data_IF_394118441234
#
_entry.id   IF_394118441234
#
_cell.length_a   1.000
_cell.length_b   1.000
_cell.length_c   1.000
_cell.angle_alpha   90.00
_cell.angle_beta   90.00
_cell.angle_gamma   90.00
#
_symmetry.space_group_name_H-M   'P 1'
#
loop_
_entity.id
_entity.type
_entity.pdbx_description
1 polymer ?
#
# COMPACT_ATOMS: atom_id res chain seq x y z
N UNK A 1 19.35 -19.45 -1.97
CA UNK A 1 17.46 -19.85 -1.61
C UNK A 1 17.01 -18.71 -1.79
N UNK A 2 15.97 -18.73 -2.73
CA UNK A 2 15.42 -17.39 -3.30
C UNK A 2 14.24 -16.37 -2.31
N UNK A 3 15.13 -15.36 -2.39
CA UNK A 3 14.49 -14.26 -1.18
C UNK A 3 13.03 -14.24 -1.86
N UNK A 4 12.12 -14.31 -1.35
CA UNK A 4 10.39 -13.69 -1.40
C UNK A 4 10.51 -12.05 -1.04
N UNK A 5 10.20 -11.23 -2.25
CA UNK A 5 10.03 -9.80 -1.87
C UNK A 5 8.88 -9.34 -2.48
N UNK A 6 8.19 -8.89 -1.24
CA UNK A 6 6.78 -8.25 -1.93
C UNK A 6 6.33 -6.31 -1.39
N UNK A 7 5.72 -6.32 -1.77
CA UNK A 7 5.10 -4.54 -1.67
C UNK A 7 6.36 -3.59 -1.93
N UNK A 8 6.96 -3.86 -3.20
CA UNK A 8 8.00 -2.72 -3.41
C UNK A 8 7.34 -1.23 -4.05
N UNK A 9 8.38 -0.94 -3.26
CA UNK A 9 7.76 1.18 -3.28
C UNK A 9 9.44 2.11 -3.86
N UNK A 10 8.88 2.77 -5.26
CA UNK A 10 10.09 3.22 -5.14
C UNK A 10 10.15 4.71 -4.38
N UNK A 11 11.15 5.31 -4.00
CA UNK A 11 11.53 6.47 -3.19
C UNK A 11 10.89 7.60 -4.33
N UNK A 12 10.75 8.95 -4.06
CA UNK A 12 10.57 9.94 -4.41
C UNK A 12 11.41 10.07 -5.82
N UNK A 13 12.71 10.23 -5.79
CA UNK A 13 13.60 10.79 -6.26
C UNK A 13 14.20 9.46 -7.01
N UNK A 14 13.35 7.90 -7.15
CA UNK A 14 13.38 6.64 -7.99
C UNK A 14 15.06 6.30 -8.05
N UNK A 15 15.75 6.92 -6.75
CA UNK A 15 17.24 6.17 -7.06
C UNK A 15 16.48 4.78 -6.11
N UNK A 16 15.99 4.62 -5.07
CA UNK A 16 15.51 3.80 -3.93
C UNK A 16 14.17 2.83 -4.23
N UNK A 17 14.24 1.91 -3.62
CA UNK A 17 13.00 0.86 -3.19
C UNK A 17 13.04 0.55 -1.97
N UNK A 18 12.29 0.39 -1.40
CA UNK A 18 11.35 0.14 -0.23
C UNK A 18 10.83 -1.05 -0.61
N UNK A 19 11.10 -2.10 0.06
CA UNK A 19 10.38 -3.68 -0.10
C UNK A 19 10.31 -4.30 1.08
N UNK A 20 8.95 -5.57 1.51
CA UNK A 20 9.29 -6.33 2.28
C UNK A 20 9.92 -7.80 1.84
N UNK A 21 10.95 -7.80 2.84
CA UNK A 21 11.26 -9.19 2.15
C UNK A 21 11.49 -10.88 2.90
N UNK A 22 10.75 -11.73 2.72
CA UNK A 22 10.23 -13.20 3.52
C UNK A 22 11.40 -13.97 3.25
N UNK A 23 12.72 -13.90 3.70
CA UNK A 23 14.25 -14.77 3.80
C UNK A 23 13.80 -15.71 4.86
N UNK A 24 15.30 -15.96 5.17
CA UNK A 24 15.00 -17.19 6.27
C UNK A 24 14.89 -15.99 7.41
N UNK A 25 14.03 -16.32 8.71
CA UNK A 25 13.40 -15.23 9.89
C UNK A 25 12.40 -14.43 9.34
N UNK A 26 12.22 -13.27 10.60
CA UNK A 26 11.14 -13.05 10.45
C UNK A 26 11.24 -11.50 9.32
N UNK A 27 10.13 -11.57 8.70
CA UNK A 27 10.02 -11.00 7.69
C UNK A 27 10.23 -9.45 7.65
N UNK A 28 10.78 -8.16 7.31
CA UNK A 28 11.44 -7.01 7.31
C UNK A 28 11.23 -6.29 6.47
N UNK A 29 11.02 -4.95 6.52
CA UNK A 29 11.51 -4.10 5.38
C UNK A 29 12.43 -3.55 5.46
N UNK A 30 13.53 -3.72 3.90
CA UNK A 30 14.47 -3.03 3.65
C UNK A 30 14.64 -1.63 2.64
N UNK A 31 15.09 -1.16 2.59
CA UNK A 31 15.58 0.18 1.32
C UNK A 31 17.07 -0.79 0.66
N UNK A 32 16.50 -0.35 -0.69
CA UNK A 32 17.54 -0.70 -1.86
C UNK A 32 17.73 0.18 -2.45
N UNK A 33 19.09 0.53 -2.83
CA UNK A 33 19.01 1.86 -3.86
C UNK A 33 19.97 0.81 -5.06
N UNK A 34 19.00 1.28 -5.97
CA UNK A 34 19.24 1.04 -7.18
C UNK A 34 20.28 1.14 -8.16
N UNK A 35 21.27 2.37 -8.14
CA UNK A 35 22.75 2.59 -7.93
C UNK A 35 23.82 2.19 -7.72
N UNK A 36 23.78 1.99 -6.60
CA UNK A 36 24.97 1.78 -5.59
C UNK A 36 24.81 -0.06 -5.32
N UNK A 37 23.50 -0.33 -5.54
CA UNK A 37 23.02 -2.14 -5.00
C UNK A 37 23.21 -2.12 -3.78
N UNK A 38 23.25 -1.10 -3.19
CA UNK A 38 22.99 -1.24 -1.54
C UNK A 38 21.72 -1.92 -0.90
N UNK A 39 21.84 -3.12 0.11
CA UNK A 39 20.61 -3.16 1.17
C UNK A 39 20.90 -2.83 2.30
N UNK A 40 19.64 -2.02 3.00
CA UNK A 40 19.07 -1.91 4.10
C UNK A 40 18.29 -1.72 4.60
N UNK A 41 18.33 -2.36 6.11
CA UNK A 41 17.14 -2.71 6.75
C UNK A 41 17.08 -1.64 7.27
N UNK A 42 15.29 -1.18 7.52
CA UNK A 42 14.44 0.07 7.56
C UNK A 42 14.90 0.09 9.47
N UNK A 43 14.49 -0.81 9.87
CA UNK A 43 15.18 -1.33 11.07
C UNK A 43 14.62 -2.12 12.09
N UNK A 44 15.35 -2.91 13.29
CA UNK A 44 15.78 -4.00 13.54
C UNK A 44 14.49 -4.29 14.88
N UNK A 45 13.50 -4.62 14.24
CA UNK A 45 12.18 -4.49 15.05
C UNK A 45 12.25 -5.73 15.66
N UNK A 46 10.89 -6.39 17.27
CA UNK A 46 11.06 -7.54 17.94
C UNK A 46 10.31 -8.43 16.73
N UNK A 47 9.63 -7.96 15.76
CA UNK A 47 8.63 -8.89 15.55
C UNK A 47 8.43 -7.94 13.52
N UNK A 48 7.77 -8.93 12.74
CA UNK A 48 7.24 -8.22 11.36
C UNK A 48 7.24 -6.87 11.25
N UNK A 49 7.98 -6.35 10.20
CA UNK A 49 7.57 -4.88 9.66
C UNK A 49 7.49 -5.04 8.45
N UNK A 50 5.70 -4.25 7.93
CA UNK A 50 5.78 -4.74 6.48
C UNK A 50 5.03 -3.74 5.67
N UNK A 51 4.13 -3.97 4.88
CA UNK A 51 4.01 -2.57 4.10
C UNK A 51 4.58 -1.30 4.00
N UNK A 52 5.08 -1.10 3.42
CA UNK A 52 6.40 0.14 3.41
C UNK A 52 6.25 1.00 2.55
N UNK A 53 6.09 2.01 3.02
CA UNK A 53 6.17 3.53 1.99
C UNK A 53 7.00 4.84 2.15
N UNK A 54 7.62 5.38 1.03
CA UNK A 54 8.19 6.91 1.49
C UNK A 54 7.23 7.82 1.98
N UNK A 55 7.75 8.86 2.18
CA UNK A 55 7.30 10.25 2.71
C UNK A 55 7.51 10.80 1.45
N UNK A 56 6.37 12.04 1.17
CA UNK A 56 6.99 12.70 -0.31
C UNK A 56 8.04 13.35 -0.52
N UNK A 57 8.70 13.89 0.80
CA UNK A 57 9.96 14.44 0.54
C UNK A 57 10.92 13.04 0.69
N UNK A 58 10.84 11.92 0.79
CA UNK A 58 11.44 10.93 0.90
C UNK A 58 12.57 10.72 2.10
N UNK A 59 11.99 11.42 2.79
CA UNK A 59 13.03 11.42 4.61
C UNK A 59 12.51 10.74 5.63
N UNK A 60 11.63 9.78 5.10
CA UNK A 60 11.18 9.09 5.79
C UNK A 60 10.31 7.71 5.51
N UNK A 61 10.42 6.45 5.75
CA UNK A 61 9.37 5.59 6.00
C UNK A 61 8.24 5.00 7.03
N UNK A 62 6.87 5.01 6.23
CA UNK A 62 5.87 4.93 6.88
C UNK A 62 5.70 3.03 6.84
N UNK A 63 5.53 2.58 7.87
CA UNK A 63 4.65 1.17 8.07
C UNK A 63 4.31 0.39 9.04
N UNK A 64 3.89 -0.81 8.95
CA UNK A 64 3.08 -1.46 10.04
C UNK A 64 4.49 -2.12 10.49
N UNK A 65 4.26 -2.18 11.85
CA UNK A 65 4.81 -3.38 12.65
C UNK A 65 4.01 -4.18 13.45
N UNK A 66 3.64 -5.28 13.73
CA UNK A 66 3.56 -6.52 14.20
C UNK A 66 3.63 -6.06 16.10
N UNK A 67 2.58 -6.61 16.55
CA UNK A 67 2.55 -6.68 18.27
C UNK A 67 3.28 -7.56 18.87
N UNK A 68 4.07 -7.34 19.69
CA UNK A 68 4.71 -7.86 20.03
C UNK A 68 3.94 -9.83 20.73
N UNK A 69 2.53 -9.67 20.84
CA UNK A 69 1.83 -11.20 20.95
C UNK A 69 1.38 -11.17 19.18
N UNK A 70 2.20 -10.91 18.57
CA UNK A 70 1.76 -11.55 17.12
C UNK A 70 -0.07 -11.04 17.01
N UNK A 71 -0.88 -10.18 17.72
CA UNK A 71 -2.39 -10.56 17.35
C UNK A 71 -2.73 -9.49 16.59
N UNK A 72 -2.29 -8.18 16.88
CA UNK A 72 -2.28 -6.52 15.71
C UNK A 72 -0.90 -6.29 15.35
N UNK A 73 -1.40 -4.71 14.83
CA UNK A 73 -0.19 -4.16 14.35
C UNK A 73 -0.48 -2.44 14.64
N UNK A 74 0.57 -1.95 14.37
CA UNK A 74 0.15 -0.27 14.37
C UNK A 74 1.33 -0.14 13.41
N UNK A 75 1.20 1.03 13.12
CA UNK A 75 1.67 2.42 12.36
C UNK A 75 2.68 2.86 12.76
N UNK A 76 3.81 2.34 12.35
CA UNK A 76 4.90 3.76 12.50
C UNK A 76 5.66 4.48 11.60
N UNK A 77 6.09 5.33 11.84
CA UNK A 77 7.14 6.26 10.62
C UNK A 77 8.42 6.13 11.08
N UNK A 78 9.63 5.98 10.53
CA UNK A 78 10.87 5.99 10.81
C UNK A 78 11.51 6.82 10.04
N UNK A 79 12.69 7.78 10.56
CA UNK A 79 12.90 8.85 10.11
C UNK A 79 14.59 8.51 9.43
N UNK A 80 14.70 8.24 7.95
CA UNK A 80 15.51 7.25 7.45
C UNK A 80 17.39 7.84 8.31
N UNK A 81 17.00 9.15 8.60
CA UNK A 81 18.41 10.25 8.78
C UNK A 81 18.69 10.01 10.43
N UNK A 82 18.02 10.40 11.21
CA UNK A 82 18.15 9.90 12.51
C UNK A 82 18.16 8.12 13.11
N UNK A 83 17.21 7.65 12.56
CA UNK A 83 16.86 6.49 12.90
C UNK A 83 15.60 6.86 13.87
N UNK A 84 14.90 7.48 14.13
CA UNK A 84 14.04 7.68 14.96
C UNK A 84 12.29 7.11 14.57
N UNK A 85 12.51 6.37 15.61
CA UNK A 85 11.04 5.75 15.39
C UNK A 85 9.83 6.41 15.99
N UNK A 86 8.35 6.47 15.34
CA UNK A 86 7.21 7.25 16.00
C UNK A 86 6.20 6.59 15.94
N UNK A 87 5.15 6.29 16.78
CA UNK A 87 4.48 5.46 16.93
C UNK A 87 2.76 6.44 16.38
N UNK A 88 2.20 5.59 15.34
CA UNK A 88 1.27 6.98 14.82
C UNK A 88 -0.35 6.10 14.79
N UNK A 89 -0.46 5.34 15.44
CA UNK A 89 -1.37 4.21 15.54
C UNK A 89 -1.39 3.35 17.20
N UNK A 90 -2.00 3.13 17.81
CA UNK A 90 -2.03 2.68 19.43
C UNK A 90 -3.09 1.95 19.50
N UNK A 91 -4.09 0.99 18.55
CA UNK A 91 -5.26 0.46 19.27
C UNK A 91 -5.18 -1.29 18.93
N UNK A 92 -6.01 -1.61 19.84
CA UNK A 92 -5.66 -2.85 19.50
C UNK A 92 -6.75 -3.85 18.57
N UNK A 93 -5.95 -3.65 17.28
CA UNK A 93 -6.51 -4.03 15.91
C UNK A 93 -5.69 -4.17 15.23
N UNK A 94 -6.14 -4.42 13.76
CA UNK A 94 -4.77 -4.70 12.99
C UNK A 94 -4.67 -3.19 11.70
N UNK A 95 -3.58 -2.41 11.95
CA UNK A 95 -3.91 -1.23 11.27
C UNK A 95 -2.41 -1.56 10.35
N UNK A 96 -2.79 -1.20 9.24
CA UNK A 96 -1.63 -2.00 7.94
C UNK A 96 -2.36 -0.48 6.58
N UNK A 97 -1.23 -1.20 5.77
CA UNK A 97 -1.39 -0.37 4.28
C UNK A 97 -1.09 0.83 4.30
N UNK A 98 -0.60 1.54 5.22
CA UNK A 98 -0.33 3.21 5.41
C UNK A 98 -0.21 3.78 4.13
N UNK A 99 -0.70 4.89 3.66
CA UNK A 99 -0.09 5.93 2.38
C UNK A 99 -0.29 6.74 2.78
N UNK A 100 0.95 8.18 2.47
CA UNK A 100 0.82 9.60 2.56
C UNK A 100 -0.38 10.16 1.62
N UNK A 101 -0.76 11.51 1.43
CA UNK A 101 -1.19 12.41 0.93
C UNK A 101 0.08 12.57 -0.01
N UNK A 102 -0.14 13.32 -1.17
CA UNK A 102 1.39 13.85 -1.89
C UNK A 102 1.84 14.75 -1.07
N UNK A 103 0.78 15.91 -0.26
CA UNK A 103 1.25 17.54 0.44
C UNK A 103 1.83 16.71 1.85
N UNK A 104 1.97 15.62 2.11
CA UNK A 104 2.53 14.90 3.46
C UNK A 104 1.92 15.22 4.88
N UNK A 105 0.22 16.08 4.49
CA UNK A 105 -0.53 16.49 5.49
C UNK A 105 -1.02 15.36 6.20
N UNK A 106 -1.21 14.30 5.29
CA UNK A 106 -2.26 13.42 5.87
C UNK A 106 -1.81 11.68 5.42
N UNK A 107 -2.20 10.57 5.96
CA UNK A 107 -1.95 9.68 5.81
C UNK A 107 -3.53 8.40 5.97
N UNK A 108 -3.54 7.54 4.74
CA UNK A 108 -4.34 6.77 4.95
C UNK A 108 -3.60 5.67 5.47
N UNK A 109 -5.04 4.66 6.03
CA UNK A 109 -4.40 3.55 6.51
C UNK A 109 -6.40 2.90 6.21
N UNK A 110 -5.94 1.03 6.36
CA UNK A 110 -6.60 0.73 6.57
C UNK A 110 -6.60 -0.25 8.26
N UNK A 111 -7.92 -0.04 8.96
CA UNK A 111 -8.01 -0.93 10.16
C UNK A 111 -9.68 -1.73 10.47
N UNK A 112 -9.35 -2.76 11.07
CA UNK A 112 -10.44 -3.55 11.33
C UNK A 112 -11.03 -3.34 12.96
N UNK A 113 -10.69 -1.87 13.78
CA UNK A 113 -11.15 -1.71 14.95
C UNK A 113 -12.72 -1.76 14.77
N UNK A 114 -13.39 -1.37 13.89
CA UNK A 114 -14.36 -1.34 13.77
C UNK A 114 -15.25 -2.90 13.63
N UNK A 115 -14.53 -3.54 13.90
CA UNK A 115 -15.40 -5.40 13.26
C UNK A 115 -14.80 -5.86 12.32
N UNK A 116 -14.44 -4.80 10.95
CA UNK A 116 -14.31 -4.99 9.64
C UNK A 116 -13.07 -4.48 9.20
N UNK A 117 -12.60 -4.65 8.14
CA UNK A 117 -11.68 -3.98 7.96
C UNK A 117 -11.89 -2.69 6.91
N UNK A 118 -11.89 -1.67 7.26
CA UNK A 118 -12.20 -0.29 6.47
C UNK A 118 -10.93 0.52 6.37
N UNK A 119 -11.57 1.65 5.56
CA UNK A 119 -10.10 2.94 5.25
C UNK A 119 -10.65 4.19 6.50
N UNK A 120 -9.14 4.48 7.18
CA UNK A 120 -8.87 5.71 7.79
C UNK A 120 -8.30 6.42 7.20
N UNK A 121 -8.29 7.71 7.66
CA UNK A 121 -7.55 8.29 7.66
C UNK A 121 -7.18 9.56 8.70
N UNK A 122 -5.53 9.82 8.92
CA UNK A 122 -5.67 10.55 9.71
C UNK A 122 -4.77 11.50 9.58
N UNK A 123 -3.88 12.88 10.43
CA UNK A 123 -3.13 14.13 10.42
C UNK A 123 -1.68 12.87 10.56
N UNK A 124 -0.62 13.45 9.84
CA UNK A 124 0.92 13.00 9.34
C UNK A 124 0.96 12.46 10.98
N UNK A 125 0.84 13.14 12.35
CA UNK A 125 1.40 13.20 13.55
C UNK A 125 0.47 12.14 13.99
N UNK A 126 -0.53 11.23 13.40
CA UNK A 126 -1.31 10.16 13.60
C UNK A 126 -2.66 10.69 14.48
N UNK A 127 -2.86 12.11 14.59
CA UNK A 127 -4.00 12.54 15.50
C UNK A 127 -5.36 12.44 14.12
N UNK A 128 -6.45 12.79 14.49
CA UNK A 128 -7.85 13.02 13.83
C UNK A 128 -8.15 11.47 12.97
N UNK A 129 -7.80 10.52 13.73
CA UNK A 129 -8.06 9.07 12.70
C UNK A 129 -9.64 8.92 12.46
N UNK A 130 -10.08 9.12 11.44
CA UNK A 130 -11.67 9.27 10.92
C UNK A 130 -11.61 7.73 9.96
N UNK A 131 -12.66 7.09 10.07
CA UNK A 131 -12.93 6.25 9.03
C UNK A 131 -14.13 6.81 8.06
N UNK A 132 -13.35 6.84 6.86
CA UNK A 132 -14.05 7.12 5.33
C UNK A 132 -14.51 6.19 4.76
N UNK A 133 -14.79 4.85 4.88
CA UNK A 133 -15.14 3.95 4.02
C UNK A 133 -16.46 3.31 4.74
N UNK A 134 -17.53 3.09 4.06
CA UNK A 134 -19.28 2.89 4.99
C UNK A 134 -19.90 1.76 4.25
N UNK A 135 -19.11 1.48 3.19
CA UNK A 135 -20.14 0.59 2.03
C UNK A 135 -20.03 -1.05 2.91
N UNK A 136 -20.57 -1.81 2.03
CA UNK A 136 -21.13 -3.37 2.58
C UNK A 136 -19.49 -4.04 2.25
N UNK A 137 -19.17 -4.69 2.83
CA UNK A 137 -17.86 -5.52 2.82
C UNK A 137 -16.39 -5.09 3.68
N UNK A 138 -15.49 -5.71 2.79
CA UNK A 138 -14.29 -4.97 3.63
C UNK A 138 -13.48 -4.15 2.72
N UNK A 139 -12.57 -3.20 3.13
CA UNK A 139 -11.75 -2.36 2.02
C UNK A 139 -10.56 -2.34 2.88
N UNK A 140 -9.63 -2.33 1.83
CA UNK A 140 -7.87 -3.14 2.49
C UNK A 140 -7.14 -1.79 0.93
N UNK A 141 -5.64 -2.31 1.24
CA UNK A 141 -4.70 -1.39 0.47
C UNK A 141 -5.03 -0.12 -0.17
N UNK A 142 -5.26 0.75 0.62
CA UNK A 142 -5.72 2.11 0.21
C UNK A 142 -4.50 3.07 -0.22
N UNK A 143 -4.95 3.98 -1.40
CA UNK A 143 -3.77 4.76 -2.07
C UNK A 143 -4.16 5.68 -2.23
N UNK A 144 -3.43 6.85 -2.13
CA UNK A 144 -3.17 8.08 -2.49
C UNK A 144 -3.42 8.80 -4.15
N UNK A 145 -4.17 8.89 -4.93
CA UNK A 145 -3.66 9.48 -5.94
C UNK A 145 -2.59 10.77 -5.73
N UNK A 146 -1.83 10.77 -7.16
CA UNK A 146 -0.52 11.83 -7.02
C UNK A 146 -1.53 13.25 -6.72
N UNK A 147 -2.29 13.33 -7.42
CA UNK A 147 -3.03 14.53 -7.21
C UNK A 147 -3.85 15.52 -6.10
N UNK A 148 -3.94 14.06 -5.05
CA UNK A 148 -4.64 14.15 -4.25
C UNK A 148 -6.13 14.36 -3.97
N UNK A 149 -6.55 13.99 -4.86
CA UNK A 149 -8.31 14.11 -5.38
C UNK A 149 -8.82 12.83 -4.43
N UNK A 150 -8.23 11.64 -4.99
CA UNK A 150 -9.06 10.20 -4.33
C UNK A 150 -7.68 9.52 -3.60
N UNK A 151 -8.78 8.21 -3.35
CA UNK A 151 -8.30 7.89 -2.52
C UNK A 151 -8.27 6.20 -3.18
N UNK A 152 -7.43 5.38 -3.73
CA UNK A 152 -7.98 3.77 -4.29
C UNK A 152 -8.05 3.00 -3.79
N UNK A 153 -8.74 1.97 -3.93
CA UNK A 153 -8.97 1.18 -3.02
C UNK A 153 -9.63 0.11 -3.59
N UNK A 154 -8.66 -1.51 -2.61
CA UNK A 154 -9.62 -3.12 -2.87
C UNK A 154 -10.88 -3.18 -2.05
N UNK A 155 -11.55 -3.49 -2.69
CA UNK A 155 -13.18 -3.89 -1.74
C UNK A 155 -13.61 -5.30 -1.92
N UNK A 156 -13.64 -5.92 -0.92
CA UNK A 156 -14.47 -7.76 -1.12
C UNK A 156 -15.60 -7.29 -0.44
N UNK A 157 -16.52 -7.55 -1.32
CA UNK A 157 -17.73 -7.64 -1.44
C UNK A 157 -18.95 -8.73 -1.53
N UNK A 158 -19.15 -9.50 -1.07
CA UNK A 158 -20.21 -10.69 -1.99
C UNK A 158 -19.48 -11.72 -2.78
N UNK A 159 -18.28 -11.76 -1.74
CA UNK A 159 -16.83 -12.93 -2.83
C UNK A 159 -16.30 -12.60 -3.82
N UNK A 160 -16.73 -11.18 -4.31
CA UNK A 160 -15.92 -10.41 -5.16
C UNK A 160 -14.89 -9.43 -4.61
N UNK A 161 -13.63 -9.15 -5.43
CA UNK A 161 -13.04 -7.83 -5.38
C UNK A 161 -13.04 -7.11 -6.39
N UNK A 162 -12.91 -5.60 -6.02
CA UNK A 162 -13.08 -4.61 -7.49
C UNK A 162 -11.73 -3.63 -6.57
N UNK A 163 -11.55 -3.14 -7.51
CA UNK A 163 -10.25 -1.86 -7.63
C UNK A 163 -11.81 -0.85 -7.80
N UNK A 164 -11.75 0.55 -6.52
CA UNK A 164 -12.50 1.56 -6.39
C UNK A 164 -11.70 2.67 -6.35
N UNK A 165 -12.53 4.15 -6.21
CA UNK A 165 -11.79 5.26 -6.22
C UNK A 165 -12.90 5.79 -4.83
N UNK A 166 -12.49 6.57 -4.25
CA UNK A 166 -12.84 7.85 -3.12
C UNK A 166 -12.61 9.00 -3.20
N UNK A 167 -13.38 10.39 -2.42
CA UNK A 167 -12.99 11.01 -1.91
C UNK A 167 -12.01 11.11 -0.94
N UNK A 168 -10.92 11.92 -0.45
CA UNK A 168 -10.66 12.18 1.00
C UNK A 168 -11.35 11.99 2.42
N UNK A 169 -12.89 12.92 2.11
CA UNK A 169 -13.34 12.39 3.09
C UNK A 169 -14.34 10.88 2.87
N UNK A 170 -13.89 10.54 1.85
CA UNK A 170 -14.92 9.38 1.46
C UNK A 170 -15.89 9.08 0.70
N UNK A 171 -16.42 10.69 0.35
CA UNK A 171 -17.34 10.66 -0.73
C UNK A 171 -16.93 10.04 -2.20
N UNK A 172 -18.10 10.04 -3.10
CA UNK A 172 -17.96 9.27 -4.26
C UNK A 172 -17.46 8.15 -4.45
N UNK A 173 -17.86 7.67 -3.58
CA UNK A 173 -17.04 6.18 -3.48
C UNK A 173 -17.53 5.41 -5.28
N UNK A 174 -16.95 5.11 -6.50
CA UNK A 174 -16.85 3.79 -7.26
C UNK A 174 -16.28 3.41 -7.66
N UNK A 175 -16.73 2.18 -8.15
CA UNK A 175 -16.14 0.99 -8.65
C UNK A 175 -15.38 1.05 -9.98
N UNK A 176 -14.59 0.84 -10.19
CA UNK A 176 -13.80 0.47 -11.51
C UNK A 176 -13.63 -0.79 -12.28
N UNK A 177 -13.35 -1.42 -11.51
CA UNK A 177 -13.37 -2.40 -12.21
C UNK A 177 -14.00 -3.75 -11.13
N UNK A 178 -13.89 -4.93 -11.44
CA UNK A 178 -14.73 -5.67 -10.35
C UNK A 178 -14.20 -7.18 -11.04
N UNK A 179 -13.32 -8.35 -10.28
CA UNK A 179 -13.19 -10.39 -10.34
C UNK A 179 -13.34 -10.92 -9.77
N UNK A 180 -12.59 -12.02 -9.89
CA UNK A 180 -12.30 -12.81 -8.89
C UNK A 180 -11.78 -12.57 -7.75
N UNK A 181 -10.58 -12.06 -8.22
CA UNK A 181 -9.55 -11.53 -7.24
C UNK A 181 -8.62 -10.37 -7.73
N UNK A 182 -8.85 -9.35 -7.42
CA UNK A 182 -8.25 -8.05 -7.70
C UNK A 182 -8.13 -7.25 -6.91
N UNK A 183 -6.37 -7.01 -6.44
CA UNK A 183 -6.09 -6.58 -5.11
C UNK A 183 -4.81 -5.32 -5.59
N UNK A 184 -4.40 -4.09 -4.67
CA UNK A 184 -3.22 -4.27 -4.96
C UNK A 184 -3.04 -2.37 -5.87
N UNK A 185 -4.10 -1.80 -5.73
CA UNK A 185 -4.31 -0.33 -6.70
C UNK A 185 -2.96 0.16 -6.68
N UNK A 186 -2.26 0.90 -7.75
CA UNK A 186 -1.10 1.66 -7.45
C UNK A 186 -1.66 2.60 -8.47
N UNK A 187 -1.28 4.12 -8.34
CA UNK A 187 -1.61 5.13 -9.14
C UNK A 187 -0.51 5.55 -10.36
N UNK A 188 -0.79 5.48 -11.38
CA UNK A 188 0.25 6.18 -12.35
C UNK A 188 0.26 7.15 -12.11
N UNK A 189 1.48 7.64 -12.55
CA UNK A 189 2.36 9.46 -11.75
C UNK A 189 1.65 10.83 -11.98
N UNK A 190 0.44 10.69 -13.33
CA UNK A 190 0.20 11.38 -13.75
C UNK A 190 -1.48 11.47 -13.24
N UNK A 191 -1.86 10.27 -12.39
CA UNK A 191 -3.23 10.34 -11.44
C UNK A 191 -4.45 9.81 -12.68
N UNK A 192 -3.98 9.41 -13.39
CA UNK A 192 -5.48 8.97 -14.51
C UNK A 192 -5.28 7.38 -14.83
N UNK A 193 -4.07 7.01 -14.54
CA UNK A 193 -4.62 5.17 -14.61
C UNK A 193 -4.19 4.56 -13.15
N UNK A 194 -4.86 3.78 -12.79
CA UNK A 194 -4.14 2.13 -12.01
C UNK A 194 -3.61 1.49 -12.35
N UNK A 195 -2.93 0.77 -11.91
CA UNK A 195 -2.23 -0.84 -11.99
C UNK A 195 -2.64 -1.65 -10.75
N UNK A 196 -2.94 -2.66 -11.17
CA UNK A 196 -3.59 -3.76 -9.81
C UNK A 196 -3.23 -5.39 -10.10
N UNK A 197 -3.12 -5.93 -9.45
CA UNK A 197 -3.35 -7.64 -9.67
C UNK A 197 -4.49 -7.73 -9.46
N UNK A 198 -4.67 -8.98 -10.89
CA UNK A 198 -5.76 -10.50 -10.53
C UNK A 198 -5.42 -11.49 -10.68
N UNK A 199 -5.92 -12.30 -9.98
CA UNK A 199 -5.60 -13.76 -10.10
C UNK A 199 -6.42 -13.95 -11.38
N UNK A 200 -5.86 -14.73 -11.71
CA UNK A 200 -6.46 -15.93 -13.20
C UNK A 200 -6.96 -17.56 -12.22
N UNK A 201 -8.22 -17.91 -12.31
CA UNK A 201 -8.31 -19.51 -11.97
C UNK A 201 -7.77 -20.23 -12.79
N UNK A 202 -7.53 -21.38 -12.16
CA UNK A 202 -7.32 -22.79 -13.09
C UNK A 202 -5.51 -23.49 -12.53
N UNK A 203 -5.36 -24.07 -12.76
CA UNK A 203 -3.93 -25.21 -12.63
C UNK A 203 -2.51 -24.00 -13.08
N UNK A 204 -2.65 -23.80 -14.21
CA UNK A 204 -1.83 -22.55 -14.59
C UNK A 204 -2.22 -21.26 -14.52
N UNK A 205 -3.46 -20.99 -13.63
CA UNK A 205 -3.51 -20.02 -12.92
C UNK A 205 -2.58 -19.01 -11.97
N UNK A 206 -2.76 -17.62 -12.18
CA UNK A 206 -2.17 -16.94 -11.09
C UNK A 206 -2.22 -15.51 -11.02
N UNK A 207 -1.19 -14.75 -10.53
CA UNK A 207 -1.25 -12.99 -10.22
C UNK A 207 -0.77 -12.60 -11.81
N UNK A 208 -2.03 -11.83 -12.28
CA UNK A 208 -1.93 -11.29 -13.87
C UNK A 208 -1.76 -9.76 -13.36
N UNK A 209 -0.72 -8.61 -14.13
CA UNK A 209 -1.39 -7.11 -13.67
C UNK A 209 -2.16 -6.80 -14.93
N UNK A 210 -2.78 -5.91 -14.42
CA UNK A 210 -3.87 -5.41 -14.95
C UNK A 210 -3.85 -3.79 -14.99
N UNK A 211 -4.01 -2.91 -15.79
CA UNK A 211 -4.26 -1.57 -15.64
C UNK A 211 -6.04 -0.90 -16.07
N UNK A 212 -6.20 0.01 -15.45
CA UNK A 212 -7.46 0.72 -15.72
C UNK A 212 -7.65 2.03 -15.33
N UNK A 213 -8.46 2.69 -16.27
CA UNK A 213 -8.51 4.01 -16.28
C UNK A 213 -9.10 4.88 -15.05
N UNK A 214 -8.73 5.92 -14.48
CA UNK A 214 -10.04 6.28 -13.54
C UNK A 214 -11.22 6.48 -13.95
N UNK A 215 -12.15 6.38 -15.07
CA UNK A 215 -13.25 6.50 -15.36
C UNK A 215 -13.54 5.12 -15.39
N UNK A 216 -13.03 3.89 -15.60
CA UNK A 216 -13.26 2.56 -15.17
C UNK A 216 -13.21 1.67 -16.19
N UNK A 217 -12.83 3.09 -17.53
CA UNK A 217 -13.00 1.95 -19.23
C UNK A 217 -11.04 2.09 -19.28
N UNK A 218 -11.18 1.51 -20.35
CA UNK A 218 -9.93 0.76 -21.12
C UNK A 218 -8.95 0.15 -20.30
N UNK A 219 -9.67 -0.77 -19.42
CA UNK A 219 -9.01 -2.18 -18.76
C UNK A 219 -8.11 -3.04 -19.64
N UNK A 220 -7.21 -3.13 -19.26
CA UNK A 220 -6.32 -3.91 -20.05
C UNK A 220 -5.23 -4.89 -19.20
N UNK A 221 -4.52 -5.94 -19.52
CA UNK A 221 -3.69 -6.82 -19.52
C UNK A 221 -2.53 -5.96 -19.56
N UNK A 222 -1.12 -6.35 -18.08
CA UNK A 222 -0.11 -5.47 -18.71
C UNK A 222 0.92 -6.94 -18.80
N UNK A 223 1.39 -7.17 -20.02
CA UNK A 223 1.97 -8.11 -20.92
C UNK A 223 3.56 -7.86 -19.23
N UNK A 224 3.20 -9.61 -19.30
CA UNK A 224 4.80 -9.52 -18.23
C UNK A 224 5.18 -11.07 -18.55
N UNK A 225 6.89 -11.13 -18.48
CA UNK A 225 7.27 -12.74 -18.39
C UNK A 225 6.84 -13.67 -17.91
N UNK A 226 6.20 -13.41 -16.77
CA UNK A 226 5.68 -14.28 -16.30
C UNK A 226 4.18 -13.77 -14.75
N UNK A 227 3.64 -14.47 -13.75
CA UNK A 227 3.24 -13.92 -12.63
C UNK A 227 3.62 -12.54 -12.69
N UNK A 228 2.89 -11.72 -12.17
CA UNK A 228 3.12 -10.45 -11.11
C UNK A 228 2.27 -10.31 -10.34
N UNK A 229 2.93 -9.94 -9.57
CA UNK A 229 1.70 -9.32 -7.92
C UNK A 229 2.10 -7.56 -7.62
N UNK A 230 1.70 -7.32 -6.88
CA UNK A 230 2.38 -5.70 -5.95
C UNK A 230 2.72 -5.07 -6.52
N UNK A 231 1.69 -4.52 -8.10
CA UNK A 231 2.74 -2.91 -9.28
C UNK A 231 3.31 -2.38 -8.03
N UNK A 232 4.24 -1.11 -8.89
CA UNK A 232 4.45 0.14 -8.16
C UNK A 232 5.03 0.54 -9.44
N UNK A 233 4.29 2.10 -9.23
CA UNK A 233 4.95 2.60 -10.49
C UNK A 233 6.06 3.65 -9.80
N UNK A 234 7.02 3.74 -10.73
CA UNK A 234 7.95 4.38 -10.77
C UNK A 234 7.57 6.13 -10.71
N UNK A 235 8.31 7.34 -9.77
CA UNK A 235 7.94 8.33 -10.65
C UNK A 235 8.25 8.80 -11.54
N UNK A 236 7.58 9.94 -12.23
CA UNK A 236 8.37 10.57 -13.40
C UNK A 236 9.55 11.00 -13.26
N UNK A 237 10.59 10.26 -14.34
CA UNK A 237 11.80 11.00 -14.96
C UNK A 237 12.28 12.28 -14.95
N UNK A 238 12.48 13.31 -14.35
CA UNK A 238 12.55 14.44 -14.85
C UNK A 238 13.97 14.54 -16.12
#
# INVERSE_FOLDING_TARGET
GSELVVTPRFSPNSQEITYMSIGQGTPRVYLFNIVTRQKEIVGEFANMSFAPRYSPDGQRVIMSLLTTDGRNSNIYEMDLRSRQLRQLTNTPAINTGPSYAPDGSQITFESDRGGTQQIYVMGVDGSGQNRISFGDGRYSTPVWSPDGQYIAFTKQAGGRFAIGVMKPDGSGERILTEGYHNEGPTWAPNGRVLMFFRDTPGENGGPQLYSVDITGYNEQQVQTPGFGSDPAWSPRLN
#
